data_IF_423950728906
#
_entry.id   IF_423950728906
#
_cell.length_a   1.000
_cell.length_b   1.000
_cell.length_c   1.000
_cell.angle_alpha   90.00
_cell.angle_beta   90.00
_cell.angle_gamma   90.00
#
_symmetry.space_group_name_H-M   'P 1'
#
loop_
_entity.id
_entity.type
_entity.pdbx_description
1 polymer ?
#
# COMPACT_ATOMS: atom_id res chain seq x y z
N UNK A 1 13.72 5.75 -34.14
CA UNK A 1 13.59 5.03 -32.72
C UNK A 1 12.14 5.02 -32.05
N UNK A 2 11.72 3.83 -32.33
CA UNK A 2 9.88 3.65 -31.60
C UNK A 2 10.32 3.85 -29.83
N UNK A 3 9.68 4.48 -29.58
CA UNK A 3 9.82 5.03 -28.08
C UNK A 3 8.64 3.84 -27.32
N UNK A 4 9.65 2.96 -27.01
CA UNK A 4 8.81 1.65 -26.26
C UNK A 4 7.74 2.53 -24.94
N UNK A 5 6.53 2.91 -25.59
CA UNK A 5 5.39 3.41 -24.59
C UNK A 5 5.43 2.44 -23.59
N UNK A 6 6.13 2.78 -22.22
CA UNK A 6 6.04 2.17 -21.49
C UNK A 6 4.36 2.08 -20.59
N UNK A 7 3.94 0.42 -20.37
CA UNK A 7 2.71 0.05 -20.30
C UNK A 7 1.92 0.83 -18.85
N UNK A 8 1.05 0.98 -19.21
CA UNK A 8 0.28 2.15 -17.87
C UNK A 8 0.02 1.20 -16.71
N UNK A 9 0.46 0.05 -16.54
CA UNK A 9 0.04 -1.06 -15.80
C UNK A 9 0.82 -1.96 -15.78
N UNK A 10 2.08 -2.59 -14.71
CA UNK A 10 2.82 -3.44 -14.80
C UNK A 10 2.08 -4.67 -13.92
N UNK A 11 2.15 -5.77 -14.97
CA UNK A 11 1.45 -6.74 -14.58
C UNK A 11 2.71 -7.56 -13.76
N UNK A 12 2.46 -8.71 -13.04
CA UNK A 12 3.18 -9.50 -11.92
C UNK A 12 4.35 -10.48 -13.05
N UNK A 13 5.60 -10.55 -12.94
CA UNK A 13 5.77 -11.66 -14.58
C UNK A 13 5.81 -13.30 -13.54
N UNK A 14 4.71 -13.34 -12.81
CA UNK A 14 4.79 -14.53 -12.16
C UNK A 14 3.19 -14.90 -12.09
N UNK A 15 2.74 -16.31 -11.68
CA UNK A 15 1.60 -16.57 -11.02
C UNK A 15 1.28 -16.08 -10.13
N UNK A 16 0.45 -15.33 -9.74
CA UNK A 16 -0.02 -14.91 -8.41
C UNK A 16 -0.81 -15.92 -7.80
N UNK A 17 -1.57 -17.43 -8.22
CA UNK A 17 -1.82 -18.22 -7.71
C UNK A 17 -0.99 -19.31 -7.36
N UNK A 18 0.30 -19.20 -7.72
CA UNK A 18 1.41 -20.16 -7.01
C UNK A 18 2.02 -19.34 -6.31
N UNK A 19 2.33 -18.05 -5.79
CA UNK A 19 3.04 -17.34 -5.18
C UNK A 19 2.55 -15.87 -4.85
N UNK A 20 3.18 -15.29 -3.44
CA UNK A 20 2.46 -13.61 -3.51
C UNK A 20 3.59 -13.07 -3.89
N UNK A 21 3.69 -11.71 -4.73
CA UNK A 21 4.69 -10.87 -4.72
C UNK A 21 5.02 -10.07 -3.76
N UNK A 22 4.06 -10.01 -2.17
CA UNK A 22 4.29 -9.37 -1.34
C UNK A 22 3.84 -9.88 -0.19
N UNK A 23 4.14 -10.02 1.28
CA UNK A 23 3.74 -10.53 2.59
C UNK A 23 3.66 -9.29 3.46
N UNK A 24 3.21 -8.99 3.93
CA UNK A 24 3.15 -8.10 5.60
C UNK A 24 3.13 -8.80 6.11
N UNK A 25 4.41 -8.70 7.24
CA UNK A 25 3.93 -9.32 8.57
C UNK A 25 3.91 -8.39 9.79
N UNK A 26 2.73 -8.78 9.94
CA UNK A 26 2.49 -7.90 11.85
C UNK A 26 3.46 -8.49 12.61
N UNK A 27 4.37 -8.23 12.88
CA UNK A 27 5.32 -8.80 14.13
C UNK A 27 4.85 -8.94 15.52
N UNK A 28 4.19 -7.48 15.93
CA UNK A 28 4.07 -7.14 17.03
C UNK A 28 2.52 -6.28 16.89
N UNK A 29 1.67 -6.30 18.04
CA UNK A 29 0.29 -5.38 18.52
C UNK A 29 1.00 -4.26 18.78
N UNK A 30 2.27 -4.40 19.77
CA UNK A 30 2.52 -3.06 20.96
C UNK A 30 3.15 -1.85 19.54
N UNK A 31 2.75 -0.81 20.18
CA UNK A 31 3.19 0.34 19.63
C UNK A 31 2.62 1.45 20.81
N UNK A 32 3.97 2.48 21.34
CA UNK A 32 3.50 3.65 22.06
C UNK A 32 2.55 4.63 21.28
N UNK A 33 2.25 4.97 20.06
CA UNK A 33 1.16 5.59 19.75
C UNK A 33 -0.32 4.84 19.64
N UNK A 34 -1.28 6.39 19.63
CA UNK A 34 -2.38 6.32 19.62
C UNK A 34 -3.55 6.60 18.47
N UNK A 35 -2.55 6.23 17.50
CA UNK A 35 -3.53 6.29 16.29
C UNK A 35 -5.28 6.39 16.00
N UNK A 36 -5.69 7.79 15.60
CA UNK A 36 -6.82 7.39 15.70
C UNK A 36 -7.67 6.51 14.17
N UNK A 37 -6.56 6.38 13.21
CA UNK A 37 -6.86 5.45 12.24
C UNK A 37 -6.34 3.70 12.30
N UNK A 38 -5.95 3.62 13.43
CA UNK A 38 -4.98 2.29 13.59
C UNK A 38 -5.85 1.26 13.07
N UNK A 39 -5.36 0.44 12.31
CA UNK A 39 -6.30 -0.66 11.57
C UNK A 39 -5.66 -2.11 13.03
N UNK A 40 -4.47 -1.89 13.12
CA UNK A 40 -4.14 -3.31 14.03
C UNK A 40 -5.26 -2.98 15.54
N UNK A 41 -5.40 -2.04 15.70
CA UNK A 41 -5.36 -1.51 17.12
C UNK A 41 -4.76 -2.31 17.95
N UNK A 42 -3.93 -1.41 18.18
CA UNK A 42 -2.65 -1.55 19.07
C UNK A 42 -2.46 -1.48 20.10
N UNK A 43 -2.00 -1.86 21.05
CA UNK A 43 -2.20 -1.84 22.11
C UNK A 43 0.04 -1.23 23.33
N UNK A 44 -0.61 -1.36 24.22
CA UNK A 44 1.10 -0.81 24.88
C UNK A 44 2.12 -1.86 25.22
N UNK A 45 1.49 -3.27 25.35
CA UNK A 45 2.62 -4.20 25.48
C UNK A 45 2.70 -5.50 24.49
N UNK A 46 3.33 -6.34 24.44
CA UNK A 46 3.65 -7.61 23.58
C UNK A 46 2.67 -8.19 23.84
N UNK A 47 1.91 -8.96 23.18
CA UNK A 47 1.16 -9.80 23.50
C UNK A 47 1.89 -10.83 23.06
N UNK A 48 2.00 -12.08 24.64
CA UNK A 48 2.70 -13.17 24.93
C UNK A 48 2.43 -14.42 24.19
N UNK A 49 1.29 -14.01 23.40
CA UNK A 49 1.31 -15.29 21.89
C UNK A 49 1.74 -15.07 20.78
N UNK A 50 2.09 -13.99 20.58
CA UNK A 50 3.14 -13.49 19.03
C UNK A 50 3.88 -14.82 18.61
N UNK A 51 4.41 -14.63 17.46
CA UNK A 51 5.36 -15.95 16.65
C UNK A 51 6.52 -15.70 17.77
N UNK A 52 6.86 -16.76 18.06
CA UNK A 52 8.45 -16.90 18.63
C UNK A 52 9.48 -16.31 17.61
N UNK A 53 10.95 -16.13 18.06
CA UNK A 53 11.51 -16.13 17.26
C UNK A 53 11.85 -17.14 16.09
N UNK A 54 11.82 -18.88 16.35
CA UNK A 54 12.09 -20.01 15.78
C UNK A 54 10.75 -20.27 15.09
N UNK A 55 9.54 -20.02 15.30
CA UNK A 55 8.06 -19.46 14.59
C UNK A 55 8.48 -18.38 13.34
N UNK A 56 8.34 -17.45 13.65
CA UNK A 56 8.85 -16.01 12.59
C UNK A 56 9.94 -16.98 11.33
N UNK A 57 11.12 -17.48 12.32
CA UNK A 57 11.90 -17.45 10.96
C UNK A 57 11.33 -19.46 9.99
N UNK A 58 10.96 -20.19 10.66
CA UNK A 58 9.97 -21.12 9.91
C UNK A 58 8.86 -20.42 9.19
N UNK A 59 8.36 -19.17 9.40
CA UNK A 59 7.40 -18.75 7.99
C UNK A 59 8.06 -18.10 7.07
N UNK A 60 9.63 -17.04 7.19
CA UNK A 60 10.15 -16.76 6.70
C UNK A 60 11.26 -18.11 5.45
N UNK A 61 11.73 -19.07 6.26
CA UNK A 61 11.60 -20.41 5.52
C UNK A 61 10.33 -20.76 4.80
N UNK A 62 9.58 -20.84 4.56
CA UNK A 62 8.15 -21.22 3.98
C UNK A 62 7.71 -19.94 2.72
N UNK A 63 8.15 -18.61 3.11
CA UNK A 63 8.32 -17.55 1.81
C UNK A 63 9.36 -18.12 1.22
N UNK A 64 10.61 -17.91 1.73
CA UNK A 64 11.25 -18.06 0.54
C UNK A 64 11.39 -19.74 -0.56
N UNK A 65 10.72 -20.65 0.49
CA UNK A 65 10.42 -21.83 -0.39
C UNK A 65 9.59 -21.71 -1.68
N UNK A 66 8.84 -20.70 -2.26
CA UNK A 66 8.20 -20.18 -3.11
C UNK A 66 9.09 -20.46 -4.56
N UNK A 67 10.49 -19.71 -4.58
CA UNK A 67 11.24 -20.21 -5.60
C UNK A 67 11.59 -18.57 -5.63
N UNK A 68 12.38 -18.43 -6.75
CA UNK A 68 12.43 -16.89 -7.62
C UNK A 68 11.87 -17.05 -8.71
N UNK A 69 10.97 -15.83 -8.90
CA UNK A 69 11.12 -14.13 -7.61
C UNK A 69 10.69 -14.94 -6.60
N UNK A 70 11.27 -14.39 -5.43
CA UNK A 70 11.17 -14.35 -4.02
C UNK A 70 10.06 -13.36 -3.23
N UNK A 71 8.84 -13.70 -2.73
CA UNK A 71 8.27 -12.32 -2.10
C UNK A 71 8.86 -11.47 -1.57
N UNK A 72 8.52 -10.16 -1.41
CA UNK A 72 8.87 -8.42 -0.65
C UNK A 72 8.20 -8.86 0.90
N UNK A 73 9.12 -9.38 2.00
CA UNK A 73 8.25 -9.45 2.72
C UNK A 73 8.80 -8.01 3.46
N UNK A 74 7.74 -7.42 3.91
CA UNK A 74 7.59 -5.78 5.21
C UNK A 74 7.34 -6.30 6.48
N UNK A 75 8.02 -6.17 7.38
CA UNK A 75 7.71 -6.62 8.68
C UNK A 75 7.26 -5.11 9.54
N UNK A 76 6.28 -5.28 10.28
CA UNK A 76 5.43 -4.13 10.29
C UNK A 76 4.68 -4.42 11.76
N UNK A 77 3.71 -4.14 12.36
CA UNK A 77 3.02 -4.22 13.33
C UNK A 77 2.40 -2.93 14.18
N UNK A 78 2.14 -2.77 15.78
CA UNK A 78 2.02 -1.83 16.16
C UNK A 78 3.42 -0.67 16.13
N UNK A 79 4.37 -1.25 16.42
CA UNK A 79 5.47 -0.58 16.03
C UNK A 79 6.56 -2.26 16.23
N UNK A 80 7.33 -2.48 15.07
CA UNK A 80 7.96 -3.47 14.86
C UNK A 80 9.11 -3.47 15.73
N UNK A 81 9.75 -1.97 16.28
CA UNK A 81 10.51 -2.09 17.03
C UNK A 81 10.82 -2.44 18.24
N UNK A 82 9.35 -2.84 18.85
CA UNK A 82 9.04 -3.14 19.98
C UNK A 82 9.58 -4.44 20.39
N UNK A 83 9.84 -5.32 18.80
CA UNK A 83 10.25 -6.95 19.40
C UNK A 83 11.54 -6.91 19.13
N UNK A 84 12.76 -6.95 20.04
CA UNK A 84 13.99 -7.21 20.32
C UNK A 84 15.08 -8.06 19.67
N UNK A 85 14.24 -9.32 18.86
CA UNK A 85 14.69 -10.09 17.80
C UNK A 85 14.30 -9.84 16.42
N UNK A 86 13.94 -8.68 16.35
CA UNK A 86 14.14 -7.80 14.95
C UNK A 86 14.78 -8.24 14.19
N UNK A 87 15.73 -7.77 14.23
CA UNK A 87 17.44 -7.82 13.29
C UNK A 87 17.78 -9.42 13.05
N UNK A 88 17.41 -10.56 14.19
CA UNK A 88 17.57 -11.74 14.04
C UNK A 88 16.66 -12.07 13.03
N UNK A 89 15.06 -11.95 12.93
CA UNK A 89 14.58 -12.12 11.37
C UNK A 89 14.92 -11.16 10.95
N UNK A 90 15.54 -10.24 10.06
CA UNK A 90 15.58 -9.75 8.92
C UNK A 90 17.22 -10.21 8.69
N UNK A 91 17.86 -10.53 9.25
CA UNK A 91 18.91 -11.67 8.81
C UNK A 91 18.97 -12.79 8.54
N UNK A 92 17.95 -13.34 9.08
CA UNK A 92 17.35 -15.03 8.78
C UNK A 92 16.78 -14.57 7.02
N UNK A 93 15.77 -13.84 6.80
CA UNK A 93 15.03 -13.65 5.56
C UNK A 93 16.27 -13.18 4.56
N UNK A 94 16.93 -12.08 5.22
CA UNK A 94 18.11 -11.83 3.86
C UNK A 94 19.00 -12.99 3.37
N UNK A 95 19.14 -14.01 4.41
CA UNK A 95 20.23 -14.98 4.38
C UNK A 95 19.54 -15.78 3.61
N UNK A 96 18.25 -15.90 3.27
CA UNK A 96 17.44 -16.92 2.57
C UNK A 96 17.12 -16.40 1.22
N UNK A 97 17.58 -14.60 0.39
CA UNK A 97 17.56 -14.47 -0.16
C UNK A 97 15.98 -13.41 -0.39
N UNK A 98 15.39 -13.33 0.55
CA UNK A 98 13.99 -12.39 1.03
C UNK A 98 14.22 -11.14 0.47
N UNK A 99 13.50 -9.90 -0.37
CA UNK A 99 14.03 -9.12 0.03
C UNK A 99 13.09 -8.24 1.20
N UNK A 100 13.96 -7.89 2.29
CA UNK A 100 13.38 -7.76 3.25
C UNK A 100 13.01 -5.47 3.98
N UNK A 101 11.64 -5.38 3.93
CA UNK A 101 11.61 -3.88 4.76
C UNK A 101 11.11 -3.91 6.50
N UNK A 102 11.28 -2.44 6.65
CA UNK A 102 10.67 -2.49 7.54
C UNK A 102 9.50 -1.43 7.39
N UNK A 103 8.14 -1.61 8.52
CA UNK A 103 7.47 -0.37 8.49
C UNK A 103 7.46 0.13 10.25
N UNK A 104 8.33 0.85 10.77
CA UNK A 104 8.12 1.02 12.17
C UNK A 104 7.36 2.20 12.36
N UNK A 105 6.85 2.44 13.50
CA UNK A 105 6.19 3.69 13.64
C UNK A 105 7.09 4.66 14.37
N UNK A 106 6.70 5.90 14.64
CA UNK A 106 7.62 6.80 15.36
C UNK A 106 7.93 7.41 16.40
N UNK A 107 8.55 5.97 16.84
CA UNK A 107 8.72 6.36 18.81
C UNK A 107 10.07 6.43 19.19
N UNK A 108 10.39 6.41 20.42
CA UNK A 108 11.58 6.89 21.17
C UNK A 108 12.50 5.68 20.65
N UNK A 109 11.93 4.37 20.35
CA UNK A 109 12.53 3.26 19.59
C UNK A 109 13.31 3.61 18.24
N UNK A 110 12.71 4.26 17.84
CA UNK A 110 13.46 4.98 16.14
C UNK A 110 14.22 5.23 16.42
N UNK A 111 16.01 4.63 16.52
CA UNK A 111 17.02 5.72 16.77
C UNK A 111 17.77 5.37 15.18
N UNK A 112 19.09 6.20 15.37
CA UNK A 112 20.05 5.68 14.46
C UNK A 112 20.70 4.34 14.43
N UNK A 113 21.23 3.48 15.33
CA UNK A 113 21.44 2.59 15.70
C UNK A 113 21.03 1.59 15.28
N UNK A 114 19.58 1.40 15.80
CA UNK A 114 18.38 0.66 15.45
C UNK A 114 18.42 0.43 14.06
N UNK A 115 18.40 1.38 13.54
CA UNK A 115 18.35 1.59 11.74
C UNK A 115 19.83 1.25 10.84
N UNK A 116 20.24 1.15 11.44
CA UNK A 116 22.09 0.57 11.13
C UNK A 116 22.14 -0.71 11.46
N UNK A 117 21.56 -1.27 12.63
CA UNK A 117 21.49 -2.67 12.47
C UNK A 117 20.91 -3.50 11.57
N UNK A 118 19.24 -2.96 11.79
CA UNK A 118 18.86 -3.67 10.85
C UNK A 118 18.91 -3.54 9.40
N UNK A 119 20.05 -2.00 8.94
CA UNK A 119 20.12 -2.00 7.84
C UNK A 119 21.35 -2.96 7.56
N UNK A 120 22.23 -3.53 8.62
CA UNK A 120 23.05 -4.29 8.15
C UNK A 120 23.10 -5.63 8.18
N UNK A 121 21.65 -5.86 8.89
CA UNK A 121 21.06 -7.70 8.72
C UNK A 121 20.53 -7.25 7.64
N UNK A 122 20.39 -6.38 6.57
CA UNK A 122 19.85 -6.65 5.08
C UNK A 122 18.37 -6.00 4.66
N UNK A 123 17.89 -4.99 5.48
CA UNK A 123 16.69 -4.34 5.56
C UNK A 123 16.89 -3.29 4.31
N UNK A 124 16.14 -3.18 3.46
CA UNK A 124 16.62 -1.73 2.64
C UNK A 124 15.91 -1.05 2.28
N UNK A 125 14.55 -0.83 2.50
CA UNK A 125 13.91 -0.28 2.89
C UNK A 125 12.91 0.20 4.05
N UNK A 126 12.43 1.54 4.03
CA UNK A 126 11.82 1.81 5.73
C UNK A 126 10.24 2.58 5.19
N UNK A 127 9.34 2.27 5.31
CA UNK A 127 8.20 3.08 5.59
C UNK A 127 8.06 3.87 6.77
N UNK A 128 7.48 5.18 6.71
CA UNK A 128 7.63 6.33 7.35
C UNK A 128 5.66 6.48 7.40
N UNK A 129 4.96 7.05 8.09
CA UNK A 129 3.82 7.41 8.05
C UNK A 129 3.73 9.00 7.90
N UNK A 130 2.93 9.52 7.17
CA UNK A 130 3.07 10.80 7.42
C UNK A 130 1.51 11.66 6.66
N UNK A 131 0.67 11.85 7.84
CA UNK A 131 -1.08 11.97 7.34
C UNK A 131 -1.25 13.37 7.66
N UNK A 132 -0.29 14.84 7.74
CA UNK A 132 -0.26 15.98 7.97
C UNK A 132 0.71 16.56 7.42
N UNK A 133 0.35 17.99 7.34
CA UNK A 133 1.76 18.53 6.99
C UNK A 133 2.11 19.45 7.70
N UNK A 134 1.45 19.45 8.71
CA UNK A 134 1.87 20.19 10.17
C UNK A 134 1.70 19.43 11.63
N UNK A 135 2.35 19.81 12.45
CA UNK A 135 2.10 19.52 13.84
C UNK A 135 0.51 19.11 14.21
N UNK A 136 0.21 19.71 13.68
CA UNK A 136 -1.55 19.69 14.16
C UNK A 136 -2.24 19.13 13.72
N UNK A 137 -2.04 18.87 12.47
CA UNK A 137 -3.02 17.49 11.82
C UNK A 137 -2.22 16.30 12.07
N UNK A 138 -1.12 16.15 12.08
CA UNK A 138 -0.48 14.81 12.16
C UNK A 138 -0.47 14.38 13.52
N UNK A 139 -0.04 14.88 14.66
CA UNK A 139 0.28 15.01 15.99
C UNK A 139 -1.01 14.37 16.52
N UNK A 140 -2.21 14.83 15.86
CA UNK A 140 -3.88 15.04 16.24
C UNK A 140 -3.83 13.21 15.68
N UNK A 141 -3.72 12.92 15.03
CA UNK A 141 -3.95 11.52 13.92
C UNK A 141 -3.29 10.66 14.70
N UNK A 142 -2.37 10.82 15.00
CA UNK A 142 -1.38 9.78 15.50
C UNK A 142 -1.32 9.95 16.82
N UNK A 143 -2.12 10.73 18.04
CA UNK A 143 -2.58 10.68 19.31
C UNK A 143 -1.39 11.26 19.91
N UNK A 144 0.34 11.90 19.54
CA UNK A 144 0.77 12.22 20.36
C UNK A 144 1.77 13.13 20.02
N UNK A 145 1.92 14.32 20.49
CA UNK A 145 2.44 15.60 20.53
C UNK A 145 3.76 15.20 19.82
N UNK A 146 4.71 16.55 19.07
CA UNK A 146 5.47 16.39 18.42
C UNK A 146 6.03 15.15 17.74
N UNK A 147 5.16 14.01 17.26
CA UNK A 147 6.13 13.19 16.52
C UNK A 147 5.69 13.55 14.84
N UNK A 148 5.38 14.91 14.56
CA UNK A 148 5.36 15.51 13.12
C UNK A 148 6.90 15.45 12.87
N UNK A 149 7.46 16.70 13.87
CA UNK A 149 8.84 16.77 13.54
C UNK A 149 9.78 15.37 13.78
N UNK A 150 9.13 14.59 14.60
CA UNK A 150 10.05 13.37 15.11
C UNK A 150 10.10 12.59 13.60
N UNK A 151 8.61 12.59 12.97
CA UNK A 151 8.85 11.62 11.77
C UNK A 151 9.61 12.56 10.45
N UNK A 152 9.58 13.52 10.51
CA UNK A 152 10.53 14.35 9.30
C UNK A 152 11.97 14.35 9.93
N UNK A 153 12.17 14.41 10.91
CA UNK A 153 13.81 14.15 11.54
C UNK A 153 14.10 12.58 11.16
N UNK A 154 13.62 11.37 12.04
CA UNK A 154 13.18 10.39 11.12
C UNK A 154 13.31 9.78 9.56
N UNK A 155 12.60 10.65 8.98
CA UNK A 155 12.88 10.23 7.51
C UNK A 155 14.09 10.84 6.89
N UNK A 156 14.56 11.72 7.50
CA UNK A 156 16.34 12.37 6.78
C UNK A 156 17.05 11.26 7.61
N UNK A 157 16.81 10.61 8.67
CA UNK A 157 18.36 9.98 9.48
C UNK A 157 17.75 8.44 8.68
N UNK A 158 16.51 7.69 8.39
CA UNK A 158 16.71 6.89 7.53
C UNK A 158 17.52 7.12 5.86
N UNK A 159 17.38 8.07 5.22
CA UNK A 159 18.15 8.19 4.19
C UNK A 159 18.83 8.32 4.43
N UNK A 160 19.76 9.48 5.37
CA UNK A 160 21.15 9.61 5.36
C UNK A 160 22.29 8.18 6.18
N UNK A 161 21.53 6.68 6.32
CA UNK A 161 21.65 5.49 6.94
C UNK A 161 21.67 4.75 4.97
N UNK A 162 20.95 5.09 4.16
CA UNK A 162 21.14 4.51 2.79
C UNK A 162 19.94 3.87 2.80
N UNK A 163 18.71 3.60 3.21
CA UNK A 163 17.59 3.12 3.10
C UNK A 163 17.21 3.97 1.62
N UNK A 164 16.03 2.69 1.57
CA UNK A 164 14.78 3.44 0.28
C UNK A 164 13.73 3.92 1.17
N UNK A 165 13.60 5.58 1.49
CA UNK A 165 12.02 6.22 2.12
C UNK A 165 10.99 6.06 1.32
N UNK A 166 10.29 5.18 2.05
CA UNK A 166 8.78 4.99 1.59
C UNK A 166 7.90 5.92 2.94
N UNK A 167 7.15 6.70 2.01
CA UNK A 167 6.14 7.66 2.74
C UNK A 167 4.51 7.36 2.74
N UNK A 168 4.49 6.09 4.06
CA UNK A 168 2.44 6.28 3.79
C UNK A 168 2.06 7.77 4.52
N UNK A 169 0.61 7.89 3.69
CA UNK A 169 -0.24 8.34 4.08
C UNK A 169 -1.70 8.11 3.62
N UNK A 170 -2.60 8.07 5.05
CA UNK A 170 -3.81 7.94 5.25
C UNK A 170 -4.82 9.07 5.01
N UNK A 171 -5.44 8.62 3.86
CA UNK A 171 -6.65 10.06 3.18
C UNK A 171 -7.94 9.59 4.19
N UNK A 172 -8.30 10.94 4.31
CA UNK A 172 -9.64 10.98 4.97
C UNK A 172 -10.74 11.82 4.42
N UNK A 173 -11.95 12.12 4.75
CA UNK A 173 -12.75 13.54 4.43
C UNK A 173 -11.56 15.16 5.18
N UNK A 174 -11.21 14.83 6.97
CA UNK A 174 -10.23 15.56 7.37
C UNK A 174 -9.07 15.70 7.03
N UNK A 175 -8.85 14.98 5.92
CA UNK A 175 -7.21 15.23 5.79
C UNK A 175 -6.96 15.40 4.36
N UNK A 176 -7.52 15.35 3.54
CA UNK A 176 -7.46 15.42 2.04
C UNK A 176 -7.14 16.36 1.80
N UNK A 177 -6.95 17.77 1.61
CA UNK A 177 -6.52 18.97 1.88
C UNK A 177 -5.32 19.18 2.09
N UNK A 178 -4.69 18.48 3.24
CA UNK A 178 -3.27 18.74 3.00
C UNK A 178 -2.43 18.12 1.76
N UNK A 179 -2.77 16.83 1.13
CA UNK A 179 -2.30 15.96 0.69
C UNK A 179 -1.07 16.86 -0.38
N UNK A 180 -1.41 18.21 -0.90
CA UNK A 180 -0.60 19.17 -1.64
C UNK A 180 0.40 19.24 -0.84
N UNK A 181 0.85 20.05 0.39
CA UNK A 181 1.73 20.22 1.44
C UNK A 181 2.37 18.95 1.72
N UNK A 182 2.27 18.08 1.72
CA UNK A 182 2.18 16.43 1.99
C UNK A 182 2.97 15.91 1.28
N UNK A 183 2.62 16.11 -0.28
CA UNK A 183 3.37 16.49 -1.54
C UNK A 183 4.90 16.86 -1.82
N UNK A 184 4.56 18.25 -1.01
CA UNK A 184 5.39 19.00 -0.74
C UNK A 184 7.32 19.01 0.10
N UNK A 185 6.71 18.13 1.22
CA UNK A 185 7.09 17.75 2.04
C UNK A 185 8.01 16.15 1.89
N UNK A 186 6.81 15.45 1.04
CA UNK A 186 7.42 14.41 0.29
C UNK A 186 8.66 14.18 -0.71
N UNK A 187 8.31 15.41 -1.74
CA UNK A 187 9.63 15.78 -2.36
C UNK A 187 10.67 16.42 -1.60
N UNK A 188 10.55 16.99 -0.70
CA UNK A 188 11.90 17.53 0.45
C UNK A 188 12.37 16.55 0.46
N UNK A 189 11.82 15.61 1.38
CA UNK A 189 12.33 14.49 2.11
C UNK A 189 13.12 13.52 1.14
N UNK A 190 12.89 13.52 -0.09
CA UNK A 190 13.63 12.80 -1.26
C UNK A 190 12.89 11.75 -1.29
N UNK A 191 11.74 11.32 -0.79
CA UNK A 191 11.43 9.97 -0.90
C UNK A 191 11.32 9.29 -1.74
N UNK A 192 11.33 7.75 -1.98
CA UNK A 192 11.77 7.19 -3.11
C UNK A 192 10.24 6.74 -3.72
N UNK A 193 8.98 6.48 -2.34
CA UNK A 193 7.41 6.29 -2.99
C UNK A 193 6.59 6.87 -2.09
N UNK A 194 5.70 7.03 -2.60
CA UNK A 194 4.23 7.66 -1.83
C UNK A 194 3.40 6.96 -2.12
N UNK A 195 3.18 6.59 -0.92
CA UNK A 195 1.88 5.09 -0.71
C UNK A 195 0.85 5.98 0.32
N UNK A 196 -0.30 6.71 -1.13
CA UNK A 196 -1.24 6.94 -0.44
C UNK A 196 -2.38 5.97 0.05
N UNK A 197 -2.63 5.77 1.16
CA UNK A 197 -4.16 4.89 1.79
C UNK A 197 -5.55 5.50 1.60
N UNK A 198 -6.37 4.73 0.90
CA UNK A 198 -7.47 5.42 1.33
C UNK A 198 -8.09 4.52 2.13
N UNK A 199 -8.78 5.03 3.20
CA UNK A 199 -9.44 4.49 4.33
C UNK A 199 -10.51 3.71 4.29
N UNK A 200 -9.84 2.47 4.45
CA UNK A 200 -11.19 1.55 4.99
C UNK A 200 -11.61 1.92 6.85
N UNK A 201 -12.77 1.31 6.58
CA UNK A 201 -13.48 1.29 8.01
C UNK A 201 -12.94 0.56 8.96
N UNK A 202 -11.97 0.22 9.39
CA UNK A 202 -11.39 -1.49 10.25
C UNK A 202 -10.81 -1.14 11.44
N UNK A 203 -10.46 -1.74 12.04
CA UNK A 203 -9.64 -1.09 13.71
C UNK A 203 -10.52 0.43 14.03
N UNK A 204 -9.84 1.16 14.81
CA UNK A 204 -10.11 2.60 15.25
C UNK A 204 -10.46 3.67 13.67
N UNK A 205 -10.13 3.25 12.47
CA UNK A 205 -10.21 3.85 11.73
C UNK A 205 -11.87 4.08 11.16
N UNK A 206 -12.53 2.66 12.06
CA UNK A 206 -14.07 2.91 12.04
C UNK A 206 -14.43 4.57 12.43
N UNK A 207 -14.39 5.23 13.12
CA UNK A 207 -14.65 6.29 13.84
C UNK A 207 -14.47 7.62 12.94
N UNK A 208 -13.57 7.41 11.75
CA UNK A 208 -13.10 8.71 10.42
C UNK A 208 -14.09 8.12 9.87
N UNK A 209 -14.37 9.65 8.89
CA UNK A 209 -15.16 9.72 7.20
C UNK A 209 -13.88 9.09 6.50
N UNK A 210 -14.47 8.25 5.43
CA UNK A 210 -14.07 8.21 4.27
C UNK A 210 -14.21 9.30 3.41
N UNK A 211 -13.69 9.12 2.40
CA UNK A 211 -13.94 9.60 1.19
C UNK A 211 -15.34 9.39 0.22
N UNK A 212 -16.20 10.22 -0.28
CA UNK A 212 -17.40 9.51 -0.97
C UNK A 212 -16.24 9.17 -2.67
N UNK A 213 -17.03 8.27 -2.79
CA UNK A 213 -16.57 7.65 -4.20
C UNK A 213 -16.32 8.64 -5.53
N UNK A 214 -17.23 9.74 -5.20
CA UNK A 214 -16.59 10.95 -5.95
C UNK A 214 -15.76 11.79 -5.80
N UNK A 215 -15.03 11.97 -4.85
CA UNK A 215 -13.50 12.56 -3.72
C UNK A 215 -12.26 11.70 -4.15
N UNK A 216 -12.89 10.00 -4.27
CA UNK A 216 -12.00 9.34 -4.61
C UNK A 216 -11.30 9.05 -5.99
N UNK A 217 -12.35 9.31 -6.62
CA UNK A 217 -12.23 9.35 -8.10
C UNK A 217 -11.54 10.98 -8.32
N UNK A 218 -11.71 11.99 -7.92
CA UNK A 218 -11.10 13.50 -7.82
C UNK A 218 -9.36 12.68 -7.55
N UNK A 219 -9.89 12.60 -6.10
CA UNK A 219 -8.16 12.37 -5.27
C UNK A 219 -7.12 11.17 -6.54
N UNK A 220 -7.45 10.17 -6.95
CA UNK A 220 -6.73 9.49 -7.97
C UNK A 220 -6.17 9.99 -8.98
N UNK A 221 -7.14 10.76 -10.05
CA UNK A 221 -6.88 11.58 -11.04
C UNK A 221 -5.74 12.55 -10.74
N UNK A 222 -5.97 13.22 -9.40
CA UNK A 222 -4.74 14.75 -9.02
C UNK A 222 -3.22 13.47 -8.70
N UNK A 223 -3.68 12.67 -8.03
CA UNK A 223 -2.25 12.09 -7.65
C UNK A 223 -1.61 10.88 -8.96
N UNK A 224 -2.32 11.21 -10.03
CA UNK A 224 -1.96 11.03 -11.23
C UNK A 224 -1.13 11.54 -12.29
N UNK A 225 -1.82 13.57 -11.52
CA UNK A 225 -1.00 14.47 -12.66
C UNK A 225 0.33 14.69 -11.73
N UNK A 226 0.25 14.06 -10.42
CA UNK A 226 1.56 14.49 -9.97
C UNK A 226 2.77 12.96 -10.10
N UNK A 227 1.76 11.74 -10.57
CA UNK A 227 3.08 11.03 -10.89
C UNK A 227 4.17 10.78 -11.37
N UNK A 228 4.78 12.24 -12.24
CA UNK A 228 5.79 12.65 -12.71
C UNK A 228 6.40 13.12 -11.50
N UNK A 229 6.41 13.79 -10.45
CA UNK A 229 6.91 14.50 -9.48
C UNK A 229 7.67 13.67 -8.16
N UNK A 230 7.10 11.98 -7.83
CA UNK A 230 7.40 11.55 -7.19
C UNK A 230 6.46 10.01 -7.29
N UNK A 231 7.14 8.52 -7.19
CA UNK A 231 6.38 7.33 -7.39
C UNK A 231 5.20 7.07 -6.78
N UNK A 232 4.04 6.74 -7.58
CA UNK A 232 2.94 7.48 -6.48
C UNK A 232 2.29 5.45 -6.04
N UNK A 233 1.78 4.81 -5.40
CA UNK A 233 1.07 3.68 -4.64
C UNK A 233 -0.39 4.27 -3.76
N UNK A 234 -1.32 3.59 -5.15
CA UNK A 234 -3.11 4.13 -4.22
C UNK A 234 -2.82 2.20 -3.64
N UNK A 235 -3.50 2.94 -2.26
CA UNK A 235 -3.41 1.62 -1.78
C UNK A 235 -4.51 1.63 -1.01
N UNK A 236 -5.60 0.29 -1.14
CA UNK A 236 -6.60 0.06 -0.89
C UNK A 236 -7.67 1.11 -1.95
N UNK A 237 -7.38 1.33 -2.66
CA UNK A 237 -7.54 2.17 -4.34
C UNK A 237 -7.22 1.48 -5.17
N UNK A 238 -7.60 0.17 -6.09
CA UNK A 238 -6.76 -0.33 -7.12
C UNK A 238 -7.40 0.25 -8.52
N UNK A 239 -8.70 1.08 -8.15
CA UNK A 239 -9.32 1.63 -9.89
C UNK A 239 -7.98 2.63 -10.02
N UNK A 240 -7.13 3.41 -9.23
CA UNK A 240 -5.77 4.12 -9.89
C UNK A 240 -5.68 3.23 -10.58
N UNK A 241 -5.45 2.05 -11.49
CA UNK A 241 -4.75 0.98 -11.99
C UNK A 241 -6.25 1.53 -13.65
N UNK A 242 -7.18 1.60 -13.31
CA UNK A 242 -8.48 2.02 -14.38
C UNK A 242 -7.86 3.11 -15.12
N UNK A 243 -7.84 4.39 -14.04
CA UNK A 243 -7.40 5.84 -14.05
C UNK A 243 -6.59 5.00 -14.83
N UNK A 244 -5.21 5.12 -14.86
CA UNK A 244 -3.74 4.90 -15.37
C UNK A 244 -4.25 4.68 -16.99
N UNK A 245 -4.85 3.79 -17.15
CA UNK A 245 -4.98 2.88 -18.04
C UNK A 245 -5.28 3.87 -19.39
N UNK A 246 -7.40 4.24 -18.46
CA UNK A 246 -8.07 5.39 -18.96
C UNK A 246 -7.07 6.12 -19.82
N UNK A 247 -6.10 6.92 -19.04
CA UNK A 247 -5.40 8.30 -19.27
C UNK A 247 -4.11 8.12 -19.99
N UNK A 248 -3.42 6.48 -20.27
CA UNK A 248 -2.88 6.66 -21.08
C UNK A 248 -3.26 6.24 -22.60
N UNK A 249 -4.27 6.05 -22.69
CA UNK A 249 -5.33 5.94 -24.70
C UNK A 249 -5.74 7.52 -25.07
N UNK A 250 -5.55 8.33 -23.66
CA UNK A 250 -6.32 9.59 -24.42
C UNK A 250 -5.48 10.65 -24.60
N UNK A 251 -5.53 11.74 -25.34
CA UNK A 251 -4.82 12.97 -25.72
C UNK A 251 -5.06 14.15 -25.05
N UNK A 252 -6.26 14.37 -24.49
CA UNK A 252 -6.42 15.68 -23.49
C UNK A 252 -7.04 15.48 -22.87
N UNK A 253 -6.68 14.99 -21.39
CA UNK A 253 -6.91 14.32 -20.36
C UNK A 253 -8.17 15.34 -19.48
N UNK A 254 -8.14 16.61 -19.48
CA UNK A 254 -9.25 17.72 -19.31
C UNK A 254 -10.51 17.44 -19.73
N UNK A 255 -10.63 17.22 -21.12
CA UNK A 255 -11.91 17.00 -21.66
C UNK A 255 -12.53 15.76 -21.27
N UNK A 256 -11.65 14.65 -21.77
CA UNK A 256 -12.05 13.24 -21.62
C UNK A 256 -12.43 12.73 -19.86
N UNK A 257 -11.42 13.56 -18.93
CA UNK A 257 -11.84 13.49 -17.59
C UNK A 257 -12.09 15.07 -17.06
N UNK A 258 -13.42 15.19 -16.64
CA UNK A 258 -13.59 16.31 -16.24
C UNK A 258 -13.05 17.12 -14.79
N UNK A 259 -12.58 17.97 -14.58
CA UNK A 259 -11.98 18.53 -13.35
C UNK A 259 -12.84 18.90 -12.45
N UNK A 260 -13.10 17.79 -11.26
CA UNK A 260 -14.54 18.43 -10.25
C UNK A 260 -13.39 19.56 -9.65
N UNK A 261 -14.60 19.80 -8.37
CA UNK A 261 -14.07 20.85 -7.32
C UNK A 261 -12.67 20.62 -6.63
N UNK A 262 -12.58 19.46 -6.25
CA UNK A 262 -11.71 18.50 -5.39
C UNK A 262 -10.46 18.78 -5.96
N UNK A 263 -10.26 18.16 -7.29
CA UNK A 263 -9.12 17.92 -7.65
C UNK A 263 -8.72 19.10 -8.56
N UNK A 264 -9.40 20.00 -9.10
CA UNK A 264 -9.60 21.62 -9.43
C UNK A 264 -8.50 22.31 -8.07
N UNK A 265 -8.68 22.13 -6.98
CA UNK A 265 -8.13 22.79 -5.85
C UNK A 265 -6.90 21.95 -5.50
N UNK A 266 -6.88 21.04 -5.41
CA UNK A 266 -5.82 20.33 -5.10
C UNK A 266 -4.74 20.35 -6.12
N UNK A 267 -4.99 20.62 -7.56
CA UNK A 267 -4.24 20.99 -8.43
C UNK A 267 -3.77 22.59 -8.27
N UNK A 268 -4.33 23.61 -8.17
CA UNK A 268 -3.85 24.93 -7.41
C UNK A 268 -2.94 24.93 -6.79
N UNK A 269 -3.79 24.10 -4.70
CA UNK A 269 -2.70 24.00 -4.31
C UNK A 269 -1.27 23.58 -4.27
N UNK A 270 -1.31 22.46 -4.94
CA UNK A 270 -0.26 22.12 -5.60
C UNK A 270 0.56 23.08 -6.36
N UNK A 271 0.51 23.61 -7.59
CA UNK A 271 1.09 24.36 -8.34
C UNK A 271 1.70 26.21 -7.45
N UNK A 272 0.71 26.64 -6.58
CA UNK A 272 1.05 27.36 -5.72
C UNK A 272 2.31 27.06 -4.62
N UNK A 273 2.30 25.75 -4.56
CA UNK A 273 3.84 25.46 -3.01
C UNK A 273 4.60 25.02 -4.00
N UNK A 274 4.32 24.62 -5.43
CA UNK A 274 5.38 24.33 -6.30
C UNK A 274 6.12 25.72 -6.97
N UNK A 275 5.19 26.95 -7.33
CA UNK A 275 5.82 27.78 -7.80
C UNK A 275 7.75 28.54 -7.67
N UNK A 276 8.03 28.48 -8.27
CA UNK A 276 9.50 28.84 -8.45
C UNK A 276 10.83 27.45 -8.17
N UNK A 277 10.05 26.44 -8.12
CA UNK A 277 10.54 25.18 -7.95
C UNK A 277 10.75 24.64 -9.40
N UNK A 278 11.60 23.87 -9.89
CA UNK A 278 11.28 23.00 -11.21
C UNK A 278 11.49 21.40 -10.32
N UNK A 279 10.86 20.69 -9.73
CA UNK A 279 11.06 19.36 -9.60
C UNK A 279 11.44 18.88 -10.61
N UNK A 280 12.67 18.30 -10.67
CA UNK A 280 12.89 17.00 -11.66
C UNK A 280 11.39 15.86 -11.55
N UNK A 281 11.10 16.08 -13.26
CA UNK A 281 10.20 14.94 -13.74
C UNK A 281 10.76 13.66 -13.53
N UNK A 282 9.94 12.81 -13.60
CA UNK A 282 10.51 11.51 -13.85
C UNK A 282 9.18 10.78 -14.75
N UNK A 283 9.67 9.60 -15.36
CA UNK A 283 8.66 8.78 -16.14
C UNK A 283 7.82 8.18 -14.92
N UNK A 284 6.70 8.27 -14.63
CA UNK A 284 5.73 7.97 -13.92
C UNK A 284 5.57 6.33 -13.67
N UNK A 285 5.76 5.75 -12.57
CA UNK A 285 6.00 4.29 -12.20
C UNK A 285 4.56 3.36 -12.38
N UNK A 286 4.33 3.04 -13.42
CA UNK A 286 3.00 2.59 -13.74
C UNK A 286 2.85 1.48 -12.09
N UNK A 287 1.68 1.63 -12.38
CA UNK A 287 0.99 0.87 -10.65
C UNK A 287 1.31 -0.75 -10.82
N UNK A 288 1.52 -1.33 -9.96
CA UNK A 288 1.33 -2.85 -10.18
C UNK A 288 -0.08 -3.30 -10.19
N UNK A 289 -0.68 -4.79 -10.37
CA UNK A 289 -1.80 -5.41 -10.37
C UNK A 289 -1.60 -6.15 -9.49
N UNK A 290 -1.04 -6.34 -8.24
CA UNK A 290 -1.47 -6.60 -7.00
C UNK A 290 -2.61 -6.07 -6.06
N UNK A 291 -3.47 -7.29 -5.36
CA UNK A 291 -4.74 -6.61 -4.95
C UNK A 291 -5.09 -7.90 -3.34
N UNK A 292 -5.39 -7.33 -2.76
CA UNK A 292 -5.65 -8.68 -1.96
C UNK A 292 -6.04 -10.13 -2.23
N UNK A 293 -5.37 -11.01 -1.34
CA UNK A 293 -5.31 -12.28 -1.88
C UNK A 293 -4.88 -12.56 -3.09
N UNK A 294 -4.33 -11.54 -4.12
CA UNK A 294 -3.78 -11.79 -5.47
C UNK A 294 -2.55 -10.98 -5.31
N UNK A 295 -1.36 -12.06 -5.28
CA UNK A 295 -0.14 -11.49 -4.94
C UNK A 295 -0.09 -10.87 -3.66
N UNK A 296 -0.90 -10.69 -2.86
CA UNK A 296 -0.34 -9.95 -1.69
C UNK A 296 -1.66 -10.98 -0.52
N UNK A 297 -0.81 -10.88 0.59
CA UNK A 297 -0.42 -11.50 1.58
C UNK A 297 -0.60 -11.07 3.23
N UNK A 298 -1.48 -10.98 4.08
CA UNK A 298 -1.33 -10.60 5.54
C UNK A 298 -1.20 -11.44 6.51
N UNK A 299 -0.07 -11.61 7.25
CA UNK A 299 0.57 -12.43 8.82
C UNK A 299 0.26 -11.46 9.40
N UNK A 300 -0.50 -11.87 10.76
CA UNK A 300 -0.90 -11.22 11.80
C UNK A 300 0.04 -11.73 13.22
N UNK A 301 0.24 -10.96 14.09
CA UNK A 301 1.15 -11.22 15.22
C UNK A 301 1.25 -12.41 15.83
N UNK A 302 0.32 -13.65 15.34
CA UNK A 302 -0.09 -14.75 16.28
C UNK A 302 -0.53 -15.18 14.81
N UNK A 303 0.09 -15.39 13.96
CA UNK A 303 0.43 -16.37 13.00
C UNK A 303 -0.57 -16.62 12.28
N UNK A 304 -1.51 -15.96 11.93
CA UNK A 304 -3.21 -16.00 10.99
C UNK A 304 -3.12 -15.67 9.93
N UNK A 305 -2.87 -16.00 8.81
CA UNK A 305 -2.97 -15.32 7.39
C UNK A 305 -4.22 -14.90 6.82
N UNK A 306 -4.37 -13.71 6.18
CA UNK A 306 -5.10 -12.91 5.87
C UNK A 306 -4.94 -12.63 4.55
N UNK A 307 -5.97 -12.21 3.52
CA UNK A 307 -5.53 -11.70 1.96
C UNK A 307 -5.31 -10.57 2.05
N UNK A 308 -5.20 -9.25 3.39
CA UNK A 308 -4.79 -7.89 3.14
C UNK A 308 -5.29 -7.84 5.26
N UNK A 309 -4.62 -7.16 5.41
CA UNK A 309 -4.41 -6.31 7.02
C UNK A 309 -5.81 -5.61 7.49
N UNK A 310 -6.16 -5.10 5.87
CA UNK A 310 -7.42 -4.83 5.99
C UNK A 310 -8.93 -5.05 5.79
N UNK A 311 -8.46 -6.67 5.15
CA UNK A 311 -9.66 -7.81 5.06
C UNK A 311 -9.36 -8.86 6.16
N UNK A 312 -10.37 -8.63 7.63
CA UNK A 312 -9.99 -9.49 8.48
C UNK A 312 -10.53 -10.85 8.23
N UNK A 313 -10.40 -11.45 7.61
CA UNK A 313 -11.17 -12.64 7.07
C UNK A 313 -9.95 -13.62 7.39
N UNK A 314 -9.67 -15.00 8.32
CA UNK A 314 -8.39 -15.93 8.28
C UNK A 314 -9.00 -16.42 7.27
N UNK A 315 -7.52 -17.36 6.91
CA UNK A 315 -7.62 -17.92 5.70
C UNK A 315 -7.01 -19.29 6.38
N UNK A 316 -6.23 -19.32 7.30
CA UNK A 316 -5.39 -20.09 8.10
C UNK A 316 -4.28 -19.73 8.92
N UNK A 317 -3.58 -20.83 9.70
CA UNK A 317 -2.61 -20.43 10.53
C UNK A 317 -1.42 -20.92 10.40
N UNK A 318 -0.23 -20.18 10.35
CA UNK A 318 1.23 -20.59 10.12
C UNK A 318 1.68 -21.45 11.10
N UNK A 319 1.02 -21.55 12.30
CA UNK A 319 0.95 -22.59 13.39
C UNK A 319 0.94 -23.98 13.24
N UNK A 320 -0.55 -23.90 12.48
CA UNK A 320 -1.23 -25.27 11.81
C UNK A 320 -0.88 -26.14 10.30
N UNK A 321 -0.40 -25.07 9.42
CA UNK A 321 -0.42 -25.11 8.34
C UNK A 321 0.85 -24.71 7.78
N UNK A 322 1.51 -25.13 6.55
CA UNK A 322 2.78 -23.93 6.59
C UNK A 322 2.44 -23.10 5.27
N UNK A 323 2.56 -21.77 5.22
CA UNK A 323 2.14 -20.84 4.30
C UNK A 323 1.59 -21.11 2.90
N UNK A 324 2.94 -22.09 2.00
CA UNK A 324 2.73 -22.01 0.69
C UNK A 324 1.42 -22.81 0.53
N UNK A 325 1.09 -23.59 1.25
CA UNK A 325 -0.55 -24.58 1.15
C UNK A 325 -1.71 -23.42 1.88
N UNK A 326 -1.67 -22.55 3.01
CA UNK A 326 -2.65 -22.06 2.68
C UNK A 326 -2.37 -20.78 1.85
N UNK A 327 -1.86 -20.56 1.38
CA UNK A 327 -1.52 -19.49 0.04
C UNK A 327 -2.28 -20.13 -0.85
N UNK A 328 -2.17 -21.36 -1.37
CA UNK A 328 -2.44 -21.97 -2.73
C UNK A 328 -3.75 -22.62 -2.27
N UNK A 329 -3.85 -23.20 -1.17
CA UNK A 329 -5.34 -24.02 -1.09
C UNK A 329 -6.18 -23.30 -0.42
N UNK A 330 -6.21 -22.09 -0.15
CA UNK A 330 -7.64 -21.21 0.67
C UNK A 330 -8.62 -21.02 -0.64
N UNK A 331 -10.26 -21.06 0.12
CA UNK A 331 -11.24 -21.31 -1.60
C UNK A 331 -11.42 -20.01 -1.48
N UNK A 332 -11.04 -18.72 -0.26
CA UNK A 332 -11.05 -17.26 -0.74
C UNK A 332 -10.08 -16.80 -1.08
N UNK A 333 -8.74 -17.08 -0.73
CA UNK A 333 -7.80 -16.39 -2.07
C UNK A 333 -7.83 -17.09 -3.17
N UNK A 334 -8.36 -18.27 -3.30
CA UNK A 334 -8.64 -18.28 -4.72
C UNK A 334 -9.52 -17.68 -5.59
N UNK A 335 -11.08 -17.42 -5.01
CA UNK A 335 -12.01 -16.44 -5.89
C UNK A 335 -11.44 -15.23 -5.78
N UNK A 336 -10.49 -14.92 -4.70
CA UNK A 336 -10.29 -13.08 -4.98
C UNK A 336 -8.95 -13.20 -6.11
N UNK A 337 -8.52 -14.19 -6.80
CA UNK A 337 -8.26 -14.29 -7.64
C UNK A 337 -8.26 -14.97 -9.20
N UNK A 338 -9.70 -14.96 -9.03
CA UNK A 338 -10.80 -15.10 -9.95
C UNK A 338 -11.66 -14.09 -10.22
N UNK A 339 -11.25 -13.09 -11.04
CA UNK A 339 -11.90 -11.74 -11.73
C UNK A 339 -13.52 -12.19 -12.04
N UNK A 340 -14.10 -13.11 -12.41
CA UNK A 340 -14.92 -13.05 -12.99
C UNK A 340 -15.86 -14.07 -12.20
N UNK A 341 -15.38 -13.98 -10.47
CA UNK A 341 -15.94 -14.51 -9.23
C UNK A 341 -16.54 -13.18 -8.91
N UNK A 342 -16.11 -12.10 -9.01
CA UNK A 342 -16.52 -10.94 -8.63
C UNK A 342 -18.03 -10.30 -8.64
N UNK A 343 -18.60 -9.57 -8.18
CA UNK A 343 -19.99 -9.47 -7.79
C UNK A 343 -20.52 -7.88 -8.00
N UNK A 344 -21.07 -7.79 -8.98
CA UNK A 344 -21.55 -6.55 -9.39
C UNK A 344 -20.99 -5.94 -10.77
N UNK A 345 -20.63 -4.52 -10.43
CA UNK A 345 -19.70 -3.67 -11.66
C UNK A 345 -18.52 -4.53 -11.41
N UNK A 346 -18.15 -5.06 -11.00
CA UNK A 346 -16.50 -5.55 -10.24
C UNK A 346 -16.43 -6.77 -11.69
N UNK A 347 -17.50 -7.54 -11.41
CA UNK A 347 -17.39 -8.95 -12.24
C UNK A 347 -17.67 -8.68 -13.76
N UNK A 348 -18.13 -7.52 -14.01
CA UNK A 348 -18.64 -6.84 -15.69
C UNK A 348 -17.68 -6.07 -16.18
N UNK A 349 -16.78 -5.65 -15.15
CA UNK A 349 -15.74 -4.34 -16.10
C UNK A 349 -14.73 -5.25 -16.55
N UNK A 350 -14.81 -4.35 -17.66
CA UNK A 350 -13.56 -4.65 -18.28
C UNK A 350 -12.16 -4.51 -17.92
N UNK A 351 -11.93 -3.87 -16.81
CA UNK A 351 -10.51 -4.03 -15.90
C UNK A 351 -10.49 -4.65 -14.94
N UNK A 352 -11.30 -5.30 -15.01
CA UNK A 352 -11.76 -6.62 -13.66
C UNK A 352 -10.16 -7.23 -13.56
N UNK A 353 -9.33 -7.57 -14.34
CA UNK A 353 -8.31 -8.80 -14.07
C UNK A 353 -6.90 -7.34 -13.80
N UNK A 354 -7.32 -6.22 -14.16
CA UNK A 354 -5.94 -5.36 -13.34
C UNK A 354 -6.48 -4.64 -12.60
N UNK A 355 -7.62 -4.25 -12.25
CA UNK A 355 -8.11 -3.59 -11.09
C UNK A 355 -8.70 -4.57 -9.96
N UNK A 356 -9.74 -5.32 -10.02
CA UNK A 356 -10.86 -5.88 -9.44
C UNK A 356 -11.63 -5.08 -8.08
N UNK A 357 -11.39 -3.86 -8.19
CA UNK A 357 -12.21 -3.03 -7.20
C UNK A 357 -11.15 -3.41 -5.94
N UNK A 358 -11.42 -2.94 -4.62
CA UNK A 358 -10.92 -2.48 -3.30
C UNK A 358 -11.59 -3.70 -2.75
N UNK A 359 -11.15 -5.43 -2.43
CA UNK A 359 -11.73 -6.51 -1.55
C UNK A 359 -11.97 -6.12 -0.10
N UNK A 360 -11.44 -5.11 0.38
CA UNK A 360 -11.16 -4.67 1.66
C UNK A 360 -12.57 -3.35 1.77
N UNK A 361 -12.76 -2.17 0.80
CA UNK A 361 -13.80 -1.81 1.13
C UNK A 361 -15.27 -2.64 0.63
N UNK A 362 -15.16 -3.57 -0.53
CA UNK A 362 -16.20 -4.58 -0.44
C UNK A 362 -16.52 -5.45 0.73
N UNK A 363 -15.73 -5.96 1.71
CA UNK A 363 -15.98 -6.61 2.41
C UNK A 363 -16.86 -5.65 4.10
N UNK A 364 -16.03 -4.49 4.18
CA UNK A 364 -15.90 -3.58 5.37
C UNK A 364 -17.42 -2.96 5.04
N UNK A 365 -18.22 -2.50 3.44
CA UNK A 365 -19.64 -2.32 3.43
C UNK A 365 -20.45 -2.96 3.05
N UNK A 366 -20.32 -4.39 2.88
CA UNK A 366 -21.14 -5.37 2.26
C UNK A 366 -21.40 -6.95 2.98
N UNK A 367 -19.85 -7.06 3.50
CA UNK A 367 -19.55 -8.12 4.29
C UNK A 367 -19.10 -9.06 3.89
N UNK A 368 -19.25 -9.09 1.89
CA UNK A 368 -18.54 -9.88 0.97
C UNK A 368 -17.62 -9.40 0.19
N UNK A 369 -16.07 -10.09 0.79
CA UNK A 369 -14.99 -9.62 0.14
C UNK A 369 -15.32 -10.09 -1.29
N UNK A 370 -16.28 -10.53 -2.46
CA UNK A 370 -16.37 -10.89 -3.57
C UNK A 370 -17.38 -9.76 -4.49
N UNK A 371 -17.99 -8.94 -3.46
CA UNK A 371 -18.80 -8.05 -3.71
C UNK A 371 -18.24 -6.83 -4.53
N UNK A 372 -19.16 -5.78 -5.48
CA UNK A 372 -18.60 -5.09 -5.88
C UNK A 372 -18.06 -3.37 -4.76
N UNK A 373 -16.90 -2.88 -5.43
CA UNK A 373 -16.64 -2.09 -4.33
C UNK A 373 -17.15 -0.75 -4.67
N UNK A 374 -17.68 -0.70 -3.43
CA UNK A 374 -18.45 0.54 -3.32
C UNK A 374 -17.43 2.25 -3.90
N UNK A 375 -16.23 1.88 -3.33
CA UNK A 375 -15.36 3.58 -3.88
C UNK A 375 -15.57 3.48 -5.32
N UNK A 376 -15.46 2.67 -6.25
CA UNK A 376 -15.47 3.13 -7.49
C UNK A 376 -16.77 3.49 -8.29
N UNK A 377 -16.88 4.83 -8.85
CA UNK A 377 -17.75 5.56 -9.76
C UNK A 377 -17.78 5.03 -11.31
N UNK A 378 -17.09 3.84 -11.73
CA UNK A 378 -17.15 3.86 -12.96
C UNK A 378 -17.90 2.57 -13.47
N UNK A 379 -18.77 3.16 -14.34
CA UNK A 379 -19.99 2.14 -14.93
C UNK A 379 -19.01 1.19 -15.80
N UNK A 380 -19.03 -0.03 -15.92
CA UNK A 380 -18.58 -1.08 -17.00
C UNK A 380 -19.44 -0.71 -18.24
N UNK A 381 -18.61 -0.69 -19.54
CA UNK A 381 -19.56 -1.02 -21.00
C UNK A 381 -19.98 -2.01 -21.01
N UNK A 382 -20.97 -2.52 -21.42
CA UNK A 382 -21.42 -4.02 -21.43
C UNK A 382 -20.82 -5.19 -22.09
N UNK A 383 -20.19 -4.27 -23.62
CA UNK A 383 -19.41 -5.39 -24.52
C UNK A 383 -18.73 -5.01 -24.81
N UNK A 384 -17.87 -4.33 -24.12
CA UNK A 384 -16.16 -4.19 -24.30
C UNK A 384 -15.41 -4.97 -23.64
N UNK A 385 -15.08 -6.43 -23.89
CA UNK A 385 -14.16 -7.37 -23.70
C UNK A 385 -12.76 -6.60 -23.88
N UNK A 386 -11.86 -6.36 -22.78
CA UNK A 386 -10.71 -5.46 -23.07
C UNK A 386 -9.65 -6.56 -22.76
N UNK A 387 -9.16 -6.71 -23.75
CA UNK A 387 -8.06 -7.43 -23.96
C UNK A 387 -6.67 -6.64 -23.63
N UNK A 388 -5.95 -6.71 -22.38
CA UNK A 388 -4.51 -6.49 -22.05
C UNK A 388 -3.57 -6.40 -22.95
N UNK A 389 -3.39 -7.32 -24.06
CA UNK A 389 -2.45 -7.35 -25.53
C UNK A 389 -2.44 -6.52 -26.41
N UNK A 390 -3.94 -6.07 -26.68
CA UNK A 390 -4.84 -4.88 -27.78
C UNK A 390 -3.78 -3.75 -27.44
N UNK A 391 -3.38 -3.14 -26.19
CA UNK A 391 -3.00 -1.92 -26.18
C UNK A 391 -1.79 -1.09 -27.21
N UNK A 392 -1.10 -2.52 -27.97
CA UNK A 392 0.34 -2.42 -28.54
C UNK A 392 -0.43 -2.20 -30.17
N UNK A 393 -1.12 -2.31 -30.55
CA UNK A 393 -1.40 -2.18 -32.38
C UNK A 393 -2.06 -0.58 -31.85
N UNK A 394 -1.16 0.39 -32.25
CA UNK A 394 -1.02 2.08 -33.06
C UNK A 394 -2.10 1.63 -34.49
N UNK A 395 -3.05 2.03 -35.05
CA UNK A 395 -3.43 2.69 -36.35
C UNK A 395 -2.63 2.72 -37.34
N UNK A 396 -2.03 1.95 -38.44
CA UNK A 396 -1.20 2.42 -39.28
C UNK A 396 -1.33 3.84 -39.93
#
# INVERSE_FOLDING_TARGET
MTVAHARPVRLMHHDASERPFIVIWEVTRACQLACTHCRADAIQSRNPFELTTDEGRRLLDDLASFGTPRPLVVLTGGDPFERPDLPKLVAHGTKLGLSMAVSPSVTDRLTREVLVELYDAGAKAVSLSLDGASAKIHDSFRGVEGVFEDTVTAARMVRDVGYRLQINTTVTRSTVHELPKILKTVLDLGTTLWSVFFLVPTGRGKLLEPLTAAEEEEVLHWLHDVSGLVAIKATEAPHYRRIAMQRAGVGEVDEAFPVGPLRAQLRRDTADLLTGQEPQRRHPRAPIDVNSGRGFAFVDHVGMVYPSGFLPVAVGSVRDTRFPEIYRGSALLQALRTPDAFGGKCGQCEFRTVCGGSRSHAYATTGDPLAEDPSCLYQPAPDRGFDPQTTSRGTT
#
